data_IF_616142005465
#
_entry.id   IF_616142005465
#
_cell.length_a   1.000
_cell.length_b   1.000
_cell.length_c   1.000
_cell.angle_alpha   90.00
_cell.angle_beta   90.00
_cell.angle_gamma   90.00
#
_symmetry.space_group_name_H-M   'P 1'
#
loop_
_entity.id
_entity.type
_entity.pdbx_description
1 polymer ?
#
# COMPACT_ATOMS: atom_id res chain seq x y z
N UNK A 1 36.18 50.85 -24.80
CA UNK A 1 35.65 50.67 -23.06
C UNK A 1 34.35 49.30 -22.73
N UNK A 2 33.66 48.88 -23.45
CA UNK A 2 32.24 48.58 -23.66
C UNK A 2 32.91 47.32 -23.25
N UNK A 3 33.12 46.11 -23.66
CA UNK A 3 33.87 44.92 -23.61
C UNK A 3 33.91 44.69 -21.97
N UNK A 4 34.48 44.89 -21.07
CA UNK A 4 35.09 44.83 -19.62
C UNK A 4 33.16 44.79 -18.98
N UNK A 5 32.32 45.27 -19.47
CA UNK A 5 31.62 45.40 -19.03
C UNK A 5 30.29 44.10 -19.38
N UNK A 6 29.85 43.91 -20.08
CA UNK A 6 29.88 42.90 -21.04
C UNK A 6 30.34 41.58 -20.16
N UNK A 7 32.27 41.23 -20.24
CA UNK A 7 32.60 40.34 -19.43
C UNK A 7 32.22 39.93 -18.27
N UNK A 8 32.22 41.73 -17.09
CA UNK A 8 31.81 41.29 -15.93
C UNK A 8 30.27 40.63 -15.85
N UNK A 9 29.03 41.00 -16.96
CA UNK A 9 28.14 40.91 -16.41
C UNK A 9 27.73 39.26 -16.98
N UNK A 10 28.70 38.76 -17.91
CA UNK A 10 28.80 37.17 -18.45
C UNK A 10 29.46 36.59 -17.17
N UNK A 11 30.13 37.09 -16.15
CA UNK A 11 30.64 36.30 -15.21
C UNK A 11 29.99 36.27 -14.06
N UNK A 12 28.90 37.74 -13.63
CA UNK A 12 27.70 37.45 -12.55
C UNK A 12 26.79 36.42 -13.54
N UNK A 13 26.52 36.20 -14.74
CA UNK A 13 25.43 35.35 -14.80
C UNK A 13 25.80 33.99 -14.89
N UNK A 14 27.16 33.60 -15.04
CA UNK A 14 27.69 32.21 -14.45
C UNK A 14 27.82 32.21 -13.82
N UNK A 15 28.14 32.50 -12.61
CA UNK A 15 28.29 32.69 -10.90
C UNK A 15 26.63 32.25 -10.45
N UNK A 16 25.84 33.46 -11.16
CA UNK A 16 24.30 33.04 -10.66
C UNK A 16 24.01 31.79 -10.88
N UNK A 17 24.00 31.12 -12.34
CA UNK A 17 23.79 29.66 -12.82
C UNK A 17 24.35 28.55 -11.38
N UNK A 18 25.82 28.72 -11.49
CA UNK A 18 26.65 27.63 -10.67
C UNK A 18 25.40 27.78 -9.55
N UNK A 19 25.29 28.78 -8.77
CA UNK A 19 25.09 28.74 -7.28
C UNK A 19 23.40 27.91 -7.57
N UNK A 20 22.70 28.41 -8.51
CA UNK A 20 21.69 28.28 -8.71
C UNK A 20 21.58 26.34 -9.10
N UNK A 21 22.70 26.10 -9.68
CA UNK A 21 22.78 24.12 -10.01
C UNK A 21 23.12 23.70 -8.65
N UNK A 22 24.13 24.55 -7.77
CA UNK A 22 23.75 24.20 -6.39
C UNK A 22 23.38 23.85 -5.87
N UNK A 23 22.24 25.31 -5.69
CA UNK A 23 21.04 25.01 -4.92
C UNK A 23 20.11 24.09 -4.96
N UNK A 24 19.74 23.54 -6.29
CA UNK A 24 18.80 22.54 -6.75
C UNK A 24 19.75 21.27 -6.17
N UNK A 25 20.91 20.95 -6.41
CA UNK A 25 21.74 19.87 -5.31
C UNK A 25 21.43 19.47 -4.69
N UNK A 26 21.26 20.23 -3.95
CA UNK A 26 21.25 20.43 -2.08
C UNK A 26 20.36 20.29 -1.79
N UNK A 27 18.88 20.85 -2.36
CA UNK A 27 17.52 20.65 -2.25
C UNK A 27 17.10 19.12 -2.73
N UNK A 28 17.91 18.76 -3.50
CA UNK A 28 17.48 17.27 -3.93
C UNK A 28 17.80 16.86 -3.28
N UNK A 29 18.91 17.11 -2.61
CA UNK A 29 19.76 15.93 -1.32
C UNK A 29 19.02 16.11 -0.16
N UNK A 30 18.70 17.42 0.51
CA UNK A 30 18.14 17.43 1.45
C UNK A 30 16.38 16.66 1.58
N UNK A 31 15.71 16.88 0.62
CA UNK A 31 14.63 15.86 -0.02
C UNK A 31 14.86 14.75 0.29
N UNK A 32 15.42 13.62 0.03
CA UNK A 32 15.84 12.08 -0.23
C UNK A 32 15.90 12.06 1.04
N UNK A 33 16.48 12.68 2.40
CA UNK A 33 17.07 12.47 3.70
C UNK A 33 15.68 13.13 4.25
N UNK A 34 14.89 13.95 4.27
CA UNK A 34 13.50 14.29 4.92
C UNK A 34 12.52 13.16 4.05
N UNK A 35 12.01 12.79 3.32
CA UNK A 35 11.33 11.58 2.68
C UNK A 35 12.11 10.25 3.63
N UNK A 36 13.18 9.53 3.58
CA UNK A 36 13.71 8.48 4.01
C UNK A 36 13.18 8.81 5.26
N UNK A 37 12.94 9.13 6.21
CA UNK A 37 12.52 9.29 7.97
C UNK A 37 10.75 8.88 7.11
N UNK A 38 10.39 9.86 6.62
CA UNK A 38 8.68 9.75 6.35
C UNK A 38 8.55 8.14 5.98
N UNK A 39 9.01 7.58 5.03
CA UNK A 39 9.34 6.04 4.54
C UNK A 39 9.68 5.11 5.54
N UNK A 40 10.09 5.18 6.53
CA UNK A 40 10.07 4.60 7.97
C UNK A 40 9.20 3.86 8.27
N UNK A 41 8.38 4.64 8.74
CA UNK A 41 6.83 4.99 9.50
C UNK A 41 5.95 4.30 8.50
N UNK A 42 5.93 5.16 7.26
CA UNK A 42 5.03 4.09 6.49
C UNK A 42 5.40 2.75 5.99
N UNK A 43 6.43 2.53 5.83
CA UNK A 43 7.10 0.64 5.94
C UNK A 43 6.28 -0.27 7.24
N UNK A 44 6.80 0.44 9.01
CA UNK A 44 5.99 -0.47 10.02
C UNK A 44 4.58 -0.53 9.73
N UNK A 45 3.86 0.52 9.56
CA UNK A 45 1.95 0.85 8.77
C UNK A 45 1.80 -0.42 7.94
N UNK A 46 2.81 -0.41 6.63
CA UNK A 46 2.38 -1.42 5.72
C UNK A 46 2.38 -2.89 6.17
N UNK A 47 3.87 -3.26 7.10
CA UNK A 47 3.90 -4.37 7.54
C UNK A 47 2.72 -4.64 8.42
N UNK A 48 2.56 -3.77 9.01
CA UNK A 48 1.11 -4.79 10.01
C UNK A 48 0.37 -4.57 9.17
N UNK A 49 -0.01 -4.16 8.37
CA UNK A 49 -1.85 -3.97 7.32
C UNK A 49 -1.43 -5.25 6.16
N UNK A 50 0.37 -5.72 6.20
CA UNK A 50 0.06 -6.80 5.30
C UNK A 50 -0.17 -8.03 6.56
N UNK A 51 0.10 -8.11 7.83
CA UNK A 51 -0.08 -9.20 8.34
C UNK A 51 -1.71 -9.40 9.01
N UNK A 52 -2.21 -8.06 9.11
CA UNK A 52 -3.97 -7.97 9.05
C UNK A 52 -4.48 -8.38 8.21
N UNK A 53 -4.03 -8.40 6.61
CA UNK A 53 -4.62 -8.82 5.43
C UNK A 53 -4.31 -10.76 5.54
N UNK A 54 -3.32 -11.21 6.17
CA UNK A 54 -2.97 -12.53 5.78
C UNK A 54 -4.31 -13.35 7.24
N UNK A 55 -4.09 -12.28 8.02
CA UNK A 55 -4.94 -12.73 9.02
C UNK A 55 -6.88 -12.79 9.53
N UNK A 56 -7.00 -11.97 7.90
CA UNK A 56 -8.22 -11.57 7.61
C UNK A 56 -8.64 -13.06 6.55
N UNK A 57 -7.49 -13.48 5.69
CA UNK A 57 -7.92 -14.48 4.92
C UNK A 57 -7.88 -15.96 5.98
N UNK A 58 -6.57 -16.53 6.62
CA UNK A 58 -6.81 -17.57 7.78
C UNK A 58 -8.30 -17.18 8.49
N UNK A 59 -8.84 -16.12 8.93
CA UNK A 59 -10.04 -16.01 9.79
C UNK A 59 -11.11 -16.36 8.53
N UNK A 60 -11.42 -15.76 7.12
CA UNK A 60 -12.30 -16.17 5.62
C UNK A 60 -11.85 -17.60 5.84
N UNK A 61 -11.04 -18.42 5.85
CA UNK A 61 -10.33 -19.72 5.48
C UNK A 61 -11.50 -20.33 6.87
N UNK A 62 -11.58 -20.31 7.70
CA UNK A 62 -12.08 -20.85 8.95
C UNK A 62 -13.44 -20.64 9.10
N UNK A 63 -13.74 -19.41 8.71
CA UNK A 63 -15.55 -19.10 8.63
C UNK A 63 -15.70 -19.59 6.75
N UNK A 64 -15.34 -20.36 6.25
CA UNK A 64 -15.50 -21.13 5.24
C UNK A 64 -16.34 -22.02 5.57
N UNK A 65 -18.07 -22.21 4.73
CA UNK A 65 -18.97 -22.92 5.04
C UNK A 65 -18.58 -24.19 4.96
N UNK A 66 -17.14 -24.72 4.84
CA UNK A 66 -17.05 -26.35 5.05
C UNK A 66 -16.60 -26.36 6.56
N UNK A 67 -16.63 -25.35 7.45
CA UNK A 67 -16.80 -25.88 9.43
C UNK A 67 -18.09 -26.20 9.02
N UNK A 68 -18.60 -25.17 8.98
CA UNK A 68 -19.97 -25.33 9.53
C UNK A 68 -20.70 -26.04 9.00
N UNK A 69 -20.33 -26.80 8.12
CA UNK A 69 -20.48 -28.09 7.00
C UNK A 69 -20.52 -29.54 7.80
N UNK A 70 -18.99 -28.98 8.53
CA UNK A 70 -18.31 -30.38 9.05
C UNK A 70 -18.98 -30.65 10.19
N UNK A 71 -18.98 -29.65 11.07
CA UNK A 71 -19.82 -29.66 12.02
C UNK A 71 -21.08 -29.44 12.55
N UNK A 72 -21.41 -29.18 11.46
CA UNK A 72 -23.30 -29.77 11.37
C UNK A 72 -23.48 -31.32 11.19
N UNK A 73 -22.45 -31.98 10.30
CA UNK A 73 -22.69 -33.35 9.82
C UNK A 73 -22.29 -34.07 10.72
N UNK A 74 -21.17 -33.88 11.83
CA UNK A 74 -20.65 -34.49 12.82
C UNK A 74 -21.02 -34.10 14.46
N UNK A 75 -22.03 -32.86 14.65
CA UNK A 75 -22.60 -32.63 15.70
C UNK A 75 -24.37 -32.68 15.78
N UNK A 76 -24.41 -32.65 14.71
CA UNK A 76 -26.08 -32.66 14.17
C UNK A 76 -26.14 -33.82 13.46
N UNK A 77 -25.88 -34.72 12.91
CA UNK A 77 -25.73 -36.04 12.27
C UNK A 77 -26.58 -35.13 10.48
N UNK A 78 -26.15 -34.19 10.50
CA UNK A 78 -26.71 -33.25 9.14
C UNK A 78 -26.33 -34.36 7.62
N UNK A 79 -27.00 -34.53 6.60
CA UNK A 79 -27.12 -35.13 5.56
C UNK A 79 -27.38 -34.41 4.35
N UNK A 80 -26.46 -34.11 3.73
CA UNK A 80 -27.59 -32.93 2.14
C UNK A 80 -28.36 -34.22 1.68
N UNK A 81 -29.28 -33.36 1.62
CA UNK A 81 -30.83 -33.90 1.28
C UNK A 81 -30.21 -34.13 -0.73
N UNK A 82 -30.82 -35.30 -0.43
CA UNK A 82 -30.21 -35.78 -2.24
C UNK A 82 -32.00 -35.74 -2.63
N UNK A 83 -31.93 -35.56 -4.18
CA UNK A 83 -32.95 -35.17 -4.60
C UNK A 83 -34.92 -36.02 -4.28
N UNK A 84 -34.42 -37.09 -3.74
CA UNK A 84 -35.04 -37.66 -3.21
C UNK A 84 -36.12 -37.33 -1.66
N UNK A 85 -35.15 -36.47 -0.63
CA UNK A 85 -36.00 -35.86 0.40
C UNK A 85 -35.76 -34.15 0.19
N UNK A 86 -36.59 -33.80 -0.92
CA UNK A 86 -37.06 -32.37 -1.09
C UNK A 86 -38.79 -32.61 -0.61
N UNK A 87 -38.76 -31.25 0.23
CA UNK A 87 -40.43 -31.26 0.44
C UNK A 87 -40.61 -29.75 -0.11
N UNK A 88 -40.85 -29.51 -1.15
CA UNK A 88 -41.28 -28.24 -1.97
C UNK A 88 -42.56 -27.53 -1.17
N UNK A 89 -42.26 -26.63 0.04
CA UNK A 89 -43.58 -26.23 0.83
C UNK A 89 -44.31 -24.80 -0.43
N UNK A 90 -45.37 -25.22 -0.49
CA UNK A 90 -45.88 -24.40 -1.42
C UNK A 90 -47.03 -23.69 -0.13
N UNK A 91 -46.38 -22.32 -0.01
CA UNK A 91 -47.46 -21.44 1.32
C UNK A 91 -49.05 -21.75 0.55
N UNK A 92 -49.64 -21.69 1.34
CA UNK A 92 -51.44 -21.58 1.02
C UNK A 92 -51.82 -19.87 1.07
#
# INVERSE_FOLDING_TARGET
MQMSKSLYMLIVLLAAVLVSAFAVIYSTNSYRLTLSQVQQEEQQTHFLQLQWGQLLLEQASLATPARVEELAREKLGMTLPTSANTYLLHPQ
#
